data_IF_940210764447
#
_entry.id   IF_940210764447
#
_cell.length_a   1.000
_cell.length_b   1.000
_cell.length_c   1.000
_cell.angle_alpha   90.00
_cell.angle_beta   90.00
_cell.angle_gamma   90.00
#
_symmetry.space_group_name_H-M   'P 1'
#
loop_
_entity.id
_entity.type
_entity.pdbx_description
1 polymer ?
#
# COMPACT_ATOMS: atom_id res chain seq x y z
N UNK A 1 -16.08 44.22 -22.97
CA UNK A 1 -14.38 44.06 -22.63
C UNK A 1 -14.24 42.87 -21.12
N UNK A 2 -14.02 41.73 -21.41
CA UNK A 2 -13.42 40.46 -20.52
C UNK A 2 -12.97 40.67 -19.48
N UNK A 3 -13.24 40.55 -18.66
CA UNK A 3 -11.78 40.32 -17.43
C UNK A 3 -11.87 39.04 -17.12
N UNK A 4 -10.99 37.94 -17.40
CA UNK A 4 -10.71 36.97 -17.15
C UNK A 4 -10.49 36.82 -15.75
N UNK A 5 -11.49 35.97 -15.25
CA UNK A 5 -10.95 35.59 -13.99
C UNK A 5 -10.20 34.43 -13.84
N UNK A 6 -8.69 34.90 -13.52
CA UNK A 6 -7.45 34.09 -12.96
C UNK A 6 -7.88 33.15 -11.69
N UNK A 7 -8.11 32.08 -11.87
CA UNK A 7 -8.92 31.35 -11.12
C UNK A 7 -7.59 30.31 -11.83
N UNK A 8 -6.27 30.31 -11.05
CA UNK A 8 -4.85 29.51 -11.13
C UNK A 8 -5.15 28.70 -10.29
N UNK A 9 -5.82 27.59 -11.01
CA UNK A 9 -5.65 26.50 -10.40
C UNK A 9 -4.82 26.01 -9.33
N UNK A 10 -5.10 26.22 -7.68
CA UNK A 10 -4.37 25.31 -6.81
C UNK A 10 -4.33 24.26 -7.06
N UNK A 11 -3.27 23.47 -7.40
CA UNK A 11 -3.05 22.57 -8.22
C UNK A 11 -3.80 21.29 -7.08
N UNK A 12 -4.93 20.81 -7.83
CA UNK A 12 -5.35 19.48 -7.19
C UNK A 12 -4.25 18.53 -6.67
N UNK A 13 -3.75 18.77 -5.34
CA UNK A 13 -2.78 17.27 -4.96
C UNK A 13 -3.57 15.95 -4.97
N UNK A 14 -3.69 15.35 -5.93
CA UNK A 14 -4.22 14.38 -6.49
C UNK A 14 -3.55 13.34 -4.70
N UNK A 15 -4.39 13.07 -3.87
CA UNK A 15 -3.76 11.82 -2.57
C UNK A 15 -3.18 11.04 -3.49
N UNK A 16 -2.05 10.39 -2.81
CA UNK A 16 -1.26 9.18 -2.98
C UNK A 16 -2.28 8.02 -2.51
N UNK A 17 -2.05 6.96 -3.49
CA UNK A 17 -2.93 5.63 -3.49
C UNK A 17 -3.66 5.29 -1.97
N UNK A 18 -4.43 5.25 -1.61
CA UNK A 18 -4.98 4.43 -0.37
C UNK A 18 -5.09 2.76 0.14
N UNK A 19 -4.51 2.15 0.67
CA UNK A 19 -4.59 0.84 0.70
C UNK A 19 -5.17 0.42 2.54
N UNK A 20 -5.84 -0.24 2.03
CA UNK A 20 -6.31 -1.05 3.22
C UNK A 20 -6.14 -2.38 3.55
N UNK A 21 -5.90 -2.49 5.42
CA UNK A 21 -5.80 -3.83 5.55
C UNK A 21 -6.70 -3.89 7.15
N UNK A 22 -7.02 -5.43 6.40
CA UNK A 22 -8.41 -5.73 7.73
C UNK A 22 -8.03 -6.98 8.47
N UNK A 23 -8.57 -7.55 9.86
CA UNK A 23 -8.14 -8.51 10.27
C UNK A 23 -8.93 -8.49 11.27
N UNK A 24 -9.88 -9.78 11.30
CA UNK A 24 -10.80 -10.36 12.40
C UNK A 24 -12.09 -9.09 12.51
N UNK A 25 -12.31 -8.39 11.53
CA UNK A 25 -12.98 -7.04 11.80
C UNK A 25 -12.82 -5.92 12.11
N UNK A 26 -11.04 -5.93 12.61
CA UNK A 26 -10.70 -4.22 12.88
C UNK A 26 -9.73 -4.24 10.97
N UNK A 27 -10.07 -2.80 10.62
CA UNK A 27 -9.27 -2.52 10.06
C UNK A 27 -8.24 -1.35 9.97
N UNK A 28 -6.55 -1.31 9.08
CA UNK A 28 -6.68 -0.21 9.27
C UNK A 28 -5.55 0.35 7.69
N UNK A 29 -5.44 2.10 7.37
CA UNK A 29 -5.47 2.33 6.23
C UNK A 29 -4.50 3.38 6.44
N UNK A 30 -3.89 2.69 4.99
CA UNK A 30 -2.08 3.99 4.54
C UNK A 30 -1.80 4.62 3.75
N UNK A 31 -1.30 5.80 3.17
CA UNK A 31 -1.28 6.43 2.39
C UNK A 31 0.07 6.12 2.01
N UNK A 32 0.35 6.05 0.58
CA UNK A 32 1.65 5.51 0.10
C UNK A 32 2.73 6.09 0.30
N UNK A 33 4.05 5.76 1.48
CA UNK A 33 5.29 6.48 1.85
C UNK A 33 6.38 6.93 0.70
N UNK A 34 6.14 6.24 -0.88
CA UNK A 34 6.31 6.74 -1.92
C UNK A 34 5.49 6.25 -3.04
N UNK A 35 5.53 7.11 -4.30
CA UNK A 35 4.63 6.60 -5.07
C UNK A 35 5.18 6.87 -6.78
N UNK A 36 5.45 6.38 -7.20
CA UNK A 36 5.55 7.05 -9.17
C UNK A 36 4.07 7.56 -9.74
N UNK A 37 4.28 8.35 -9.92
CA UNK A 37 3.22 9.39 -10.09
C UNK A 37 3.87 10.09 -11.30
N UNK A 38 3.43 9.87 -12.81
CA UNK A 38 3.45 10.50 -13.64
C UNK A 38 5.25 10.72 -14.45
N UNK A 39 5.82 9.50 -14.17
CA UNK A 39 7.14 9.69 -13.86
C UNK A 39 7.83 10.33 -12.93
N UNK A 40 7.45 11.06 -11.73
CA UNK A 40 8.32 11.97 -10.42
C UNK A 40 7.58 10.78 -9.40
N UNK A 41 8.81 10.30 -8.65
CA UNK A 41 8.57 9.86 -7.02
C UNK A 41 8.10 10.78 -6.54
N UNK A 42 7.04 10.36 -5.20
CA UNK A 42 6.60 11.38 -4.37
C UNK A 42 7.51 11.01 -2.84
N UNK A 43 7.71 11.32 -2.59
CA UNK A 43 7.77 10.55 -1.11
C UNK A 43 6.68 11.66 0.03
N UNK A 44 6.63 10.92 0.89
CA UNK A 44 6.01 11.43 2.34
C UNK A 44 6.41 10.59 3.22
N UNK A 45 6.27 11.15 4.64
CA UNK A 45 6.59 10.35 5.84
C UNK A 45 5.39 10.44 6.07
N UNK A 46 5.15 8.55 6.41
CA UNK A 46 4.03 8.32 6.94
C UNK A 46 4.16 7.38 8.31
N UNK A 47 3.21 8.01 9.40
CA UNK A 47 2.82 6.63 10.74
C UNK A 47 2.44 5.08 10.00
N UNK A 48 3.47 3.91 10.12
CA UNK A 48 2.50 2.83 9.53
C UNK A 48 1.38 2.66 10.96
N UNK A 49 0.42 2.37 10.51
CA UNK A 49 -0.54 1.69 11.35
C UNK A 49 -0.37 0.84 11.82
N UNK A 50 -1.14 0.63 13.21
CA UNK A 50 -0.80 -1.38 14.02
C UNK A 50 -2.49 -1.68 13.82
N UNK A 51 -2.58 -3.00 13.32
CA UNK A 51 -3.32 -3.93 12.98
C UNK A 51 -3.09 -4.89 14.03
N UNK A 52 -4.20 -5.67 14.85
CA UNK A 52 -4.52 -6.53 15.88
C UNK A 52 -4.52 -7.85 14.96
N UNK A 53 -3.96 -9.38 14.89
CA UNK A 53 -4.44 -10.60 14.13
C UNK A 53 -4.34 -11.44 14.32
N UNK A 54 -4.88 -12.53 14.39
CA UNK A 54 -4.84 -13.85 15.53
C UNK A 54 -3.48 -14.84 14.56
N UNK A 55 -3.40 -15.13 15.41
CA UNK A 55 -2.52 -16.52 14.91
C UNK A 55 -3.03 -17.50 13.86
N UNK A 56 -2.85 -17.61 12.81
CA UNK A 56 -3.70 -18.41 11.79
C UNK A 56 -4.48 -18.26 11.03
N UNK A 57 -4.65 -16.43 11.26
CA UNK A 57 -5.82 -16.15 10.86
C UNK A 57 -5.53 -15.88 9.48
N UNK A 58 -6.59 -14.11 8.97
CA UNK A 58 -6.21 -13.74 7.61
C UNK A 58 -6.01 -12.63 7.68
N UNK A 59 -5.52 -11.92 6.75
CA UNK A 59 -5.21 -10.30 6.52
C UNK A 59 -6.16 -10.18 4.77
N UNK A 60 -7.01 -9.68 4.80
CA UNK A 60 -7.79 -9.22 3.88
C UNK A 60 -6.62 -7.61 3.25
N UNK A 61 -6.86 -7.37 2.32
CA UNK A 61 -5.73 -6.59 1.55
C UNK A 61 -6.61 -5.47 0.70
N UNK A 62 -7.12 -4.77 0.57
CA UNK A 62 -7.89 -3.76 -0.61
C UNK A 62 -6.86 -2.93 -0.92
N UNK A 63 -6.68 -3.02 -2.10
CA UNK A 63 -5.68 -1.77 -2.85
C UNK A 63 -6.19 -0.90 -4.26
N UNK A 64 -6.25 0.04 -4.64
CA UNK A 64 -6.76 0.91 -5.93
C UNK A 64 -6.23 0.12 -6.97
N UNK A 65 -7.37 -0.07 -8.02
CA UNK A 65 -7.54 -0.48 -9.23
C UNK A 65 -6.08 -0.10 -10.06
N UNK A 66 -5.30 1.51 -9.31
CA UNK A 66 -4.79 1.73 -10.38
C UNK A 66 -2.83 1.34 -9.80
N UNK A 67 -3.13 0.28 -8.25
CA UNK A 67 -2.32 -0.38 -7.98
C UNK A 67 -2.28 -1.91 -8.32
N UNK A 68 -3.68 -2.32 -8.80
CA UNK A 68 -3.94 -3.58 -9.04
C UNK A 68 -3.45 -3.71 -10.22
N UNK A 69 -4.12 -3.03 -11.29
CA UNK A 69 -2.98 -3.36 -12.77
C UNK A 69 -2.26 -3.19 -12.80
N UNK A 70 -1.24 -2.45 -12.09
CA UNK A 70 0.44 -1.96 -11.82
C UNK A 70 0.91 -3.65 -11.60
N UNK A 71 -0.09 -4.30 -10.72
CA UNK A 71 0.35 -5.18 -10.27
C UNK A 71 1.06 -4.91 -9.08
N UNK A 72 0.95 -5.98 -7.71
CA UNK A 72 1.83 -5.51 -6.29
C UNK A 72 2.34 -6.93 -5.62
N UNK A 73 2.87 -6.81 -5.08
CA UNK A 73 3.61 -8.00 -3.51
C UNK A 73 3.60 -7.45 -2.43
N UNK A 74 3.35 -8.51 -1.54
CA UNK A 74 3.21 -8.87 0.31
C UNK A 74 4.98 -8.45 0.49
N UNK A 75 5.74 -7.88 1.29
CA UNK A 75 7.11 -7.98 1.84
C UNK A 75 7.53 -8.10 3.30
N UNK A 76 7.65 -8.94 4.18
CA UNK A 76 8.32 -8.67 5.46
C UNK A 76 9.47 -8.61 5.76
N UNK A 77 10.17 -7.83 6.66
CA UNK A 77 11.46 -7.58 7.16
C UNK A 77 12.12 -7.42 5.40
N UNK A 78 12.10 -6.84 4.71
CA UNK A 78 12.28 -6.69 3.25
C UNK A 78 12.74 -8.02 3.06
N UNK A 79 11.77 -8.95 3.09
CA UNK A 79 11.56 -10.12 1.94
C UNK A 79 10.23 -10.69 1.62
N UNK A 80 10.14 -10.78 0.17
CA UNK A 80 8.86 -11.01 -0.17
C UNK A 80 8.54 -11.92 0.00
N UNK A 81 6.87 -11.86 0.24
CA UNK A 81 6.35 -13.21 0.86
C UNK A 81 5.57 -13.46 -0.14
N UNK A 82 5.43 -12.73 -1.46
CA UNK A 82 4.12 -13.34 -2.33
C UNK A 82 4.41 -13.12 -3.99
N UNK A 83 3.42 -13.88 -4.99
CA UNK A 83 4.36 -13.31 -6.35
C UNK A 83 3.46 -12.33 -6.54
N UNK A 84 3.47 -11.37 -8.12
CA UNK A 84 3.07 -10.88 -7.75
C UNK A 84 1.29 -10.60 -8.23
N UNK A 85 0.92 -9.77 -7.37
CA UNK A 85 -0.86 -10.40 -7.21
C UNK A 85 -1.40 -8.98 -8.05
N UNK A 86 -2.36 -9.30 -8.68
CA UNK A 86 -3.35 -8.33 -9.26
C UNK A 86 -4.83 -8.25 -9.06
N UNK A 87 -5.18 -8.54 -7.81
CA UNK A 87 -6.34 -8.35 -7.39
C UNK A 87 -6.68 -7.01 -6.85
N UNK A 88 -7.75 -6.43 -6.82
CA UNK A 88 -7.70 -4.99 -5.81
C UNK A 88 -8.26 -5.83 -4.56
N UNK A 89 -8.39 -7.03 -4.23
CA UNK A 89 -8.74 -7.25 -3.08
C UNK A 89 -7.67 -9.05 -2.87
N UNK A 90 -7.73 -9.27 -1.64
CA UNK A 90 -6.31 -10.18 -1.76
C UNK A 90 -6.46 -10.63 -0.50
N UNK A 91 -6.24 -11.89 0.32
CA UNK A 91 -6.86 -12.81 1.14
C UNK A 91 -4.91 -13.33 1.60
N UNK A 92 -4.17 -13.02 2.48
CA UNK A 92 -2.74 -13.02 3.01
C UNK A 92 -3.31 -14.21 4.53
N UNK A 93 -3.09 -15.63 4.24
CA UNK A 93 -3.28 -16.51 5.26
C UNK A 93 -2.01 -16.14 6.51
N UNK A 94 -1.93 -16.14 8.06
CA UNK A 94 -0.94 -15.81 8.55
C UNK A 94 -0.55 -17.16 8.84
N UNK A 95 0.91 -17.29 9.52
CA UNK A 95 1.20 -18.24 9.54
C UNK A 95 0.63 -18.18 11.37
N UNK A 96 0.26 -19.51 12.10
CA UNK A 96 0.30 -20.02 13.29
C UNK A 96 1.17 -19.83 14.15
N UNK A 97 1.43 -18.20 14.37
CA UNK A 97 2.93 -18.04 15.35
C UNK A 97 2.30 -16.52 16.23
N UNK A 98 2.95 -16.49 16.78
CA UNK A 98 3.14 -14.52 18.11
C UNK A 98 4.20 -14.27 17.13
N UNK A 99 3.77 -12.81 16.47
CA UNK A 99 5.11 -11.79 15.98
C UNK A 99 4.28 -10.63 16.21
N UNK A 100 5.12 -9.38 15.93
CA UNK A 100 5.13 -8.61 15.35
C UNK A 100 5.88 -7.98 14.13
N UNK A 101 5.45 -7.80 13.48
CA UNK A 101 5.90 -8.10 11.59
C UNK A 101 5.80 -6.72 10.99
N UNK A 102 6.91 -5.76 10.59
CA UNK A 102 6.51 -4.78 9.27
C UNK A 102 6.37 -5.08 7.92
N UNK A 103 5.00 -4.96 7.68
CA UNK A 103 4.18 -5.61 6.57
C UNK A 103 4.15 -3.95 5.51
N UNK A 104 4.78 -4.22 4.33
CA UNK A 104 5.02 -3.68 3.39
C UNK A 104 4.30 -4.17 2.31
N UNK A 105 3.06 -3.59 1.55
CA UNK A 105 2.52 -3.87 0.38
C UNK A 105 3.21 -2.85 -0.53
N UNK A 106 3.91 -3.68 -1.98
CA UNK A 106 4.81 -2.61 -2.74
C UNK A 106 4.18 -2.43 -4.32
N UNK A 107 3.71 -1.89 -4.47
CA UNK A 107 3.22 -1.67 -5.91
C UNK A 107 5.02 -2.07 -6.82
N UNK A 108 4.22 -3.08 -7.72
CA UNK A 108 5.39 -3.71 -8.99
C UNK A 108 6.39 -2.19 -9.50
N UNK A 109 7.84 -2.32 -9.83
CA UNK A 109 8.37 -1.13 -10.55
C UNK A 109 7.40 -0.70 -12.40
N UNK A 110 7.74 0.47 -12.18
CA UNK A 110 7.30 0.99 -13.65
C UNK A 110 8.36 0.72 -14.82
N UNK A 111 8.07 -0.17 -15.43
CA UNK A 111 9.65 -0.31 -16.94
C UNK A 111 10.28 -1.34 -16.84
N UNK A 112 10.52 -2.08 -17.68
CA UNK A 112 11.27 -3.44 -18.01
C UNK A 112 12.64 -3.62 -17.76
N UNK A 113 13.38 -2.91 -17.43
CA UNK A 113 14.59 -2.77 -16.24
C UNK A 113 14.72 -1.97 -14.98
N UNK A 114 13.28 -1.49 -14.24
CA UNK A 114 13.82 -0.84 -13.18
C UNK A 114 13.38 -2.04 -12.16
N UNK A 115 13.94 -2.28 -11.17
CA UNK A 115 13.84 -2.98 -10.08
C UNK A 115 13.16 -2.13 -8.61
N UNK A 116 12.95 -0.91 -8.62
CA UNK A 116 12.72 0.24 -7.87
C UNK A 116 11.10 -0.37 -7.41
N UNK A 117 10.59 -0.34 -6.33
CA UNK A 117 9.14 -0.68 -6.45
C UNK A 117 8.61 0.87 -6.69
N UNK A 118 7.67 0.91 -7.10
CA UNK A 118 6.72 1.90 -8.00
C UNK A 118 5.82 2.85 -6.89
N UNK A 119 5.92 2.27 -5.33
CA UNK A 119 4.98 2.34 -4.62
C UNK A 119 5.53 1.89 -3.20
N UNK A 120 5.19 2.42 -1.96
CA UNK A 120 5.08 1.30 -0.89
C UNK A 120 4.11 1.91 0.23
N UNK A 121 3.75 0.82 0.53
CA UNK A 121 2.55 0.66 1.82
C UNK A 121 2.94 0.17 3.59
N UNK A 122 3.66 1.07 4.22
CA UNK A 122 3.90 0.24 5.18
C UNK A 122 3.17 0.26 6.35
N UNK A 123 2.42 -1.04 6.98
CA UNK A 123 1.83 -1.19 8.10
C UNK A 123 2.87 -2.33 9.18
N UNK A 124 2.16 -1.71 10.41
CA UNK A 124 2.79 -2.80 11.40
C UNK A 124 1.36 -3.59 11.62
N UNK A 125 1.71 -5.59 12.05
CA UNK A 125 1.06 -6.18 11.81
C UNK A 125 1.31 -7.34 13.53
N UNK A 126 0.65 -7.18 14.57
CA UNK A 126 0.72 -7.66 15.69
C UNK A 126 -0.25 -9.04 15.87
N UNK A 127 0.65 -9.89 15.02
CA UNK A 127 -0.57 -11.80 15.75
C UNK A 127 -0.14 -12.29 17.07
N UNK A 128 -1.24 -11.78 17.79
CA UNK A 128 -1.47 -12.50 19.30
C UNK A 128 -2.98 -13.46 19.15
N UNK A 129 -2.84 -13.85 20.25
CA UNK A 129 -3.81 -14.75 20.37
C UNK A 129 -5.40 -13.63 21.38
#
# INVERSE_FOLDING_TARGET
>A
MAVAVGLGVAGCDRPTPLVTMESGGDFVQTNAAQYLRDGALIQQTVSPPHLHARPGGSLNIDVPTSVADRGYFLSVNNQRLTETINDTHYRYLLPNVQATVNLVVFAAPTGPKSTTASGSWPFVVSIKL
#
